data_IF_665829328116
#
_entry.id   IF_665829328116
#
_cell.length_a   1.000
_cell.length_b   1.000
_cell.length_c   1.000
_cell.angle_alpha   90.00
_cell.angle_beta   90.00
_cell.angle_gamma   90.00
#
_symmetry.space_group_name_H-M   'P 1'
#
loop_
_entity.id
_entity.type
_entity.pdbx_description
1 polymer ?
#
# COMPACT_ATOMS: atom_id res chain seq x y z
N UNK A 1 4.40 3.56 11.67
CA UNK A 1 4.54 4.86 12.77
C UNK A 1 3.56 5.48 12.49
N UNK A 2 2.50 5.88 11.16
CA UNK A 2 1.83 7.34 11.07
C UNK A 2 0.62 7.36 12.19
N UNK A 3 -0.10 5.82 11.90
CA UNK A 3 -1.23 5.65 12.28
C UNK A 3 -0.91 5.47 14.28
N UNK A 4 -0.29 4.68 14.71
CA UNK A 4 0.53 4.98 15.87
C UNK A 4 0.67 6.39 16.43
N UNK A 5 1.14 7.04 15.89
CA UNK A 5 0.99 8.59 16.30
C UNK A 5 0.34 9.39 16.15
N UNK A 6 -0.88 9.29 15.53
CA UNK A 6 -2.11 9.82 15.02
C UNK A 6 -3.18 9.63 15.85
N UNK A 7 -3.01 7.99 16.76
CA UNK A 7 -3.97 7.71 17.05
C UNK A 7 -5.63 7.77 16.40
N UNK A 8 -5.79 7.30 15.44
CA UNK A 8 -7.29 7.50 14.01
C UNK A 8 -8.48 6.42 15.35
N UNK A 9 -9.23 7.74 15.92
CA UNK A 9 -10.48 7.06 16.10
C UNK A 9 -11.41 6.75 14.94
N UNK A 10 -12.33 5.20 14.83
CA UNK A 10 -12.97 5.39 14.19
C UNK A 10 -12.55 5.33 12.38
N UNK A 11 -13.70 4.93 11.35
CA UNK A 11 -13.15 4.53 9.86
C UNK A 11 -12.58 5.99 9.38
N UNK A 12 -13.17 7.10 9.52
CA UNK A 12 -12.89 8.16 8.93
C UNK A 12 -11.99 8.54 9.06
N UNK A 13 -10.95 8.99 10.30
CA UNK A 13 -9.58 9.14 10.79
C UNK A 13 -8.71 8.06 10.08
N UNK A 14 -8.85 6.76 10.34
CA UNK A 14 -8.15 5.35 9.75
C UNK A 14 -8.07 5.85 8.10
N UNK A 15 -9.21 6.01 7.43
CA UNK A 15 -9.10 6.47 6.21
C UNK A 15 -8.69 7.69 5.90
N UNK A 16 -8.60 8.55 6.37
CA UNK A 16 -7.28 10.05 5.97
C UNK A 16 -6.06 9.48 6.23
N UNK A 17 -5.74 8.87 7.32
CA UNK A 17 -4.34 8.36 7.23
C UNK A 17 -3.88 7.24 6.28
N UNK A 18 -4.85 6.20 5.85
CA UNK A 18 -4.44 5.06 5.04
C UNK A 18 -4.19 6.20 3.67
N UNK A 19 -4.71 7.37 3.03
CA UNK A 19 -4.57 7.70 2.27
C UNK A 19 -3.22 8.84 2.07
N UNK A 20 -2.58 9.30 3.42
CA UNK A 20 -1.73 10.03 3.70
C UNK A 20 -0.90 9.05 3.55
N UNK A 21 -0.87 7.81 3.93
CA UNK A 21 0.75 6.61 3.77
C UNK A 21 0.80 6.24 2.23
N UNK A 22 -0.52 6.56 1.81
CA UNK A 22 -0.47 5.37 0.62
C UNK A 22 -0.41 6.58 -0.45
N UNK A 23 -0.29 8.04 -0.68
CA UNK A 23 0.07 9.42 -1.21
C UNK A 23 2.04 9.29 -1.13
N UNK A 24 2.03 8.77 -0.04
CA UNK A 24 3.55 8.61 0.34
C UNK A 24 4.75 7.86 -0.85
N UNK A 25 3.39 6.47 -0.57
CA UNK A 25 3.99 5.29 -0.94
C UNK A 25 4.30 5.09 -2.51
N UNK A 26 2.76 6.29 -3.02
CA UNK A 26 2.95 6.33 -4.44
C UNK A 26 4.16 7.19 -5.11
N UNK A 27 4.41 8.78 -4.61
CA UNK A 27 5.71 8.86 -4.78
C UNK A 27 6.78 8.66 -4.42
N UNK A 28 7.59 7.66 -3.72
CA UNK A 28 8.50 6.48 -3.42
C UNK A 28 8.48 6.12 -4.49
N UNK A 29 7.14 5.31 -4.97
CA UNK A 29 7.72 4.44 -6.56
C UNK A 29 7.39 5.18 -7.45
N UNK A 30 6.96 5.80 -7.57
CA UNK A 30 7.22 7.03 -8.78
C UNK A 30 8.83 7.63 -8.86
N UNK A 31 9.37 7.85 -7.54
CA UNK A 31 10.71 8.17 -7.50
C UNK A 31 11.71 7.24 -8.27
N UNK A 32 11.50 6.12 -7.44
CA UNK A 32 12.21 4.81 -7.75
C UNK A 32 12.24 4.18 -9.38
N UNK A 33 11.04 4.39 -9.63
CA UNK A 33 10.82 4.26 -11.53
C UNK A 33 11.64 5.27 -12.37
N UNK A 34 11.92 6.59 -11.57
CA UNK A 34 12.26 7.52 -12.55
C UNK A 34 13.91 7.43 -12.42
N UNK A 35 14.02 6.50 -11.55
CA UNK A 35 15.86 6.55 -11.03
C UNK A 35 16.09 5.73 -11.65
N UNK A 36 15.70 4.48 -11.72
CA UNK A 36 15.80 3.13 -12.08
C UNK A 36 15.30 3.40 -13.79
N UNK A 37 14.99 3.98 -14.20
CA UNK A 37 14.61 4.10 -15.52
C UNK A 37 13.38 2.74 -16.25
N UNK A 38 12.66 1.83 -15.23
CA UNK A 38 12.02 0.67 -15.14
C UNK A 38 10.64 0.93 -14.68
N UNK A 39 10.15 0.31 -14.88
CA UNK A 39 8.32 0.21 -14.31
C UNK A 39 8.40 -0.62 -13.40
N UNK A 40 8.53 -0.50 -11.48
CA UNK A 40 8.40 -1.01 -11.02
C UNK A 40 7.18 -2.41 -11.10
N UNK A 41 5.79 -1.38 -11.30
CA UNK A 41 4.64 -1.65 -11.68
C UNK A 41 4.37 -2.41 -13.25
N UNK A 42 4.85 -3.23 -13.74
CA UNK A 42 4.25 -3.89 -14.84
C UNK A 42 3.57 -4.58 -15.38
N UNK A 43 2.42 -5.04 -15.84
CA UNK A 43 1.67 -6.03 -16.47
C UNK A 43 1.57 -7.30 -15.51
N UNK A 44 3.11 -7.43 -16.05
CA UNK A 44 3.81 -8.99 -15.70
C UNK A 44 3.68 -9.00 -13.99
N UNK A 45 4.44 -8.33 -13.29
CA UNK A 45 4.34 -7.85 -12.16
C UNK A 45 2.44 -8.08 -11.04
N UNK A 46 2.27 -6.83 -12.26
CA UNK A 46 0.84 -6.34 -11.48
C UNK A 46 -0.07 -7.69 -11.62
N UNK A 47 0.07 -8.92 -11.71
CA UNK A 47 -0.71 -9.84 -11.67
C UNK A 47 0.03 -10.37 -10.60
N UNK A 48 1.35 -10.71 -10.26
CA UNK A 48 1.87 -11.22 -8.87
C UNK A 48 1.53 -10.64 -7.19
N UNK A 49 1.61 -9.46 -7.69
CA UNK A 49 1.42 -8.27 -6.62
C UNK A 49 -0.73 -8.19 -6.52
N UNK A 50 -1.12 -8.67 -7.52
CA UNK A 50 -3.01 -8.99 -7.31
C UNK A 50 -2.71 -10.19 -6.33
N UNK A 51 -1.86 -11.08 -6.68
CA UNK A 51 -1.99 -12.48 -6.07
C UNK A 51 -1.71 -12.69 -4.49
N UNK A 52 -0.88 -12.07 -4.69
CA UNK A 52 -0.29 -11.90 -3.20
C UNK A 52 -1.43 -11.20 -2.14
N UNK A 53 -1.95 -10.08 -2.15
CA UNK A 53 -3.10 -9.41 -2.07
C UNK A 53 -4.13 -10.63 -1.14
N UNK A 54 -4.61 -11.31 -2.49
CA UNK A 54 -5.94 -12.00 -2.22
C UNK A 54 -5.14 -13.27 -0.82
N UNK A 55 -4.49 -13.73 -1.09
CA UNK A 55 -3.74 -15.07 0.27
C UNK A 55 -3.62 -14.15 1.46
N UNK A 56 -3.26 -13.00 1.53
CA UNK A 56 -3.22 -12.03 2.99
C UNK A 56 -4.24 -11.70 3.23
N UNK A 57 -5.61 -11.65 2.61
CA UNK A 57 -6.44 -11.56 3.29
C UNK A 57 -7.81 -12.63 3.51
N UNK A 58 -7.03 -13.89 2.77
CA UNK A 58 -7.47 -15.29 3.04
C UNK A 58 -7.00 -15.59 4.94
N UNK A 59 -5.80 -15.44 5.64
CA UNK A 59 -5.15 -15.72 6.18
C UNK A 59 -5.68 -15.06 7.36
N UNK A 60 -6.24 -13.87 7.51
CA UNK A 60 -7.03 -13.01 8.76
C UNK A 60 -7.89 -13.27 8.87
N UNK A 61 -9.05 -14.38 8.68
CA UNK A 61 -10.34 -14.73 8.69
C UNK A 61 -10.16 -15.88 9.23
N UNK A 62 -9.49 -16.33 10.21
CA UNK A 62 -9.57 -17.49 10.87
C UNK A 62 -9.21 -17.51 12.20
N UNK A 63 -9.66 -16.14 12.78
CA UNK A 63 -9.91 -16.19 14.46
C UNK A 63 -10.88 -15.21 15.49
#
# INVERSE_FOLDING_TARGET
>A
EISKKQNPKGLEENKSIARKGGFVAKKARQEIEKQTGESIISSKNAKLLKIKNTKLVSDKNNQ
#
